data_IF_036973579221
#
_entry.id   IF_036973579221
#
_cell.length_a   1.000
_cell.length_b   1.000
_cell.length_c   1.000
_cell.angle_alpha   90.00
_cell.angle_beta   90.00
_cell.angle_gamma   90.00
#
_symmetry.space_group_name_H-M   'P 1'
#
loop_
_entity.id
_entity.type
_entity.pdbx_description
1 polymer ?
#
# COMPACT_ATOMS: atom_id res chain seq x y z
N UNK A 1 6.00 -0.59 -10.75
CA UNK A 1 4.76 -1.33 -10.21
C UNK A 1 3.87 -1.58 -11.03
N UNK A 2 3.29 -2.94 -11.27
CA UNK A 2 2.34 -3.64 -12.11
C UNK A 2 0.76 -3.09 -11.40
N UNK A 3 0.34 -1.64 -11.40
CA UNK A 3 -1.06 -1.40 -10.72
C UNK A 3 -2.22 -2.64 -11.54
N UNK A 4 -2.18 -3.84 -11.29
CA UNK A 4 -3.43 -4.52 -12.25
C UNK A 4 -4.63 -3.96 -11.52
N UNK A 5 -4.99 -2.79 -11.87
CA UNK A 5 -6.62 -2.16 -11.50
C UNK A 5 -7.57 -2.79 -12.76
N UNK A 6 -7.59 -3.97 -12.19
CA UNK A 6 -8.63 -4.98 -12.71
C UNK A 6 -9.92 -4.81 -11.44
N UNK A 7 -11.29 -4.41 -11.66
CA UNK A 7 -12.58 -4.59 -10.80
C UNK A 7 -12.30 -6.07 -10.93
N UNK A 8 -12.02 -6.63 -9.60
CA UNK A 8 -11.84 -8.40 -9.34
C UNK A 8 -12.91 -7.99 -8.92
N UNK A 9 -13.94 -9.27 -9.81
CA UNK A 9 -15.51 -9.89 -9.50
C UNK A 9 -14.85 -10.36 -7.85
N UNK A 10 -15.59 -10.03 -7.42
CA UNK A 10 -15.48 -10.88 -5.81
C UNK A 10 -15.33 -12.38 -5.97
N UNK A 11 -16.22 -13.13 -7.28
CA UNK A 11 -15.87 -14.57 -7.22
C UNK A 11 -14.74 -15.15 -7.75
N UNK A 12 -13.66 -13.84 -8.24
CA UNK A 12 -12.47 -14.49 -9.31
C UNK A 12 -11.13 -14.63 -8.12
N UNK A 13 -11.15 -15.36 -8.00
CA UNK A 13 -9.89 -15.94 -6.75
C UNK A 13 -8.27 -16.02 -7.72
N UNK A 14 -8.49 -15.89 -8.50
CA UNK A 14 -7.20 -15.50 -9.48
C UNK A 14 -6.52 -14.34 -8.87
N UNK A 15 -6.90 -13.23 -8.94
CA UNK A 15 -5.43 -12.54 -8.17
C UNK A 15 -5.34 -12.77 -6.76
N UNK A 16 -5.88 -13.41 -5.81
CA UNK A 16 -5.19 -14.00 -4.60
C UNK A 16 -4.00 -14.92 -4.69
N UNK A 17 -4.50 -15.95 -6.13
CA UNK A 17 -3.68 -16.83 -6.70
C UNK A 17 -2.24 -16.47 -6.68
N UNK A 18 -2.43 -15.48 -7.81
CA UNK A 18 -1.06 -14.86 -8.38
C UNK A 18 -0.46 -14.02 -7.43
N UNK A 19 -1.40 -13.37 -6.33
CA UNK A 19 -0.18 -12.76 -5.22
C UNK A 19 -0.17 -13.52 -4.13
N UNK A 20 -0.48 -15.04 -3.80
CA UNK A 20 0.22 -16.00 -2.78
C UNK A 20 1.66 -16.45 -3.77
N UNK A 21 1.26 -17.00 -5.21
CA UNK A 21 2.88 -16.82 -5.64
C UNK A 21 4.04 -16.21 -5.66
N UNK A 22 3.20 -14.94 -5.58
CA UNK A 22 4.65 -13.62 -5.89
C UNK A 22 4.58 -13.43 -4.07
N UNK A 23 4.32 -13.94 -3.31
CA UNK A 23 4.64 -13.86 -2.08
C UNK A 23 5.88 -15.09 -2.03
N UNK A 24 5.07 -15.98 -2.11
CA UNK A 24 6.16 -17.12 -2.12
C UNK A 24 7.46 -16.87 -2.82
N UNK A 25 7.34 -16.49 -4.28
CA UNK A 25 8.71 -16.21 -4.68
C UNK A 25 9.76 -15.50 -4.19
N UNK A 26 9.21 -14.11 -3.70
CA UNK A 26 9.59 -13.04 -2.63
C UNK A 26 9.83 -13.18 -1.54
N UNK A 27 9.33 -14.37 -0.86
CA UNK A 27 10.17 -15.05 0.45
C UNK A 27 11.31 -15.86 -0.19
N UNK A 28 11.59 -16.78 -1.13
CA UNK A 28 12.33 -17.81 -1.50
C UNK A 28 14.23 -17.13 -1.85
N UNK A 29 13.62 -15.83 -2.76
CA UNK A 29 14.34 -14.59 -2.79
C UNK A 29 14.96 -14.17 -1.72
N UNK A 30 14.33 -14.46 -0.08
CA UNK A 30 14.82 -13.57 0.99
C UNK A 30 14.68 -12.29 0.89
N UNK A 31 13.20 -11.63 -0.21
CA UNK A 31 13.12 -10.48 0.00
C UNK A 31 12.32 -9.93 0.98
N UNK A 32 12.24 -10.58 2.27
CA UNK A 32 11.84 -10.40 3.33
C UNK A 32 12.47 -10.02 4.54
N UNK A 33 13.78 -10.63 4.38
CA UNK A 33 15.39 -10.23 5.08
C UNK A 33 16.19 -9.67 4.07
N UNK A 34 15.85 -8.62 3.54
CA UNK A 34 16.23 -7.62 2.67
C UNK A 34 17.48 -6.60 3.55
N UNK A 35 16.70 -6.60 5.01
CA UNK A 35 17.79 -5.75 5.97
C UNK A 35 19.32 -6.83 6.04
N UNK A 36 19.20 -8.02 6.02
CA UNK A 36 20.23 -8.79 6.34
C UNK A 36 21.42 -8.69 5.15
N UNK A 37 21.34 -8.64 3.99
CA UNK A 37 21.94 -8.15 2.97
C UNK A 37 22.96 -7.09 2.80
N UNK A 38 23.77 -7.69 2.60
CA UNK A 38 25.45 -6.41 2.71
C UNK A 38 25.14 -5.24 1.52
N UNK A 39 24.79 -6.01 0.28
CA UNK A 39 25.03 -4.62 -0.73
C UNK A 39 23.94 -4.04 -1.10
N UNK A 40 24.07 -2.81 -0.22
CA UNK A 40 22.89 -1.66 -0.51
C UNK A 40 22.18 -2.06 -2.32
N UNK A 41 22.42 -2.28 -3.39
CA UNK A 41 21.94 -2.82 -4.74
C UNK A 41 20.97 -3.67 -4.65
N UNK A 42 21.47 -4.60 -4.20
CA UNK A 42 20.18 -5.68 -3.95
C UNK A 42 19.54 -5.79 -2.99
N UNK A 43 19.73 -4.98 -1.75
CA UNK A 43 18.96 -4.77 -0.48
C UNK A 43 18.33 -3.72 -0.91
N UNK A 44 18.29 -2.84 -2.13
CA UNK A 44 17.22 -2.15 -2.48
C UNK A 44 15.99 -2.64 -3.30
N UNK A 45 16.59 -3.05 -4.47
CA UNK A 45 16.01 -4.39 -5.07
C UNK A 45 15.11 -5.39 -4.07
N UNK A 46 15.19 -5.66 -3.29
CA UNK A 46 14.57 -6.77 -2.60
C UNK A 46 13.67 -6.15 -1.36
N UNK A 47 14.07 -4.90 -0.90
CA UNK A 47 13.04 -4.27 -0.24
C UNK A 47 12.03 -3.53 -1.34
N UNK A 48 11.96 -3.19 -2.24
CA UNK A 48 10.96 -2.94 -2.99
C UNK A 48 10.11 -3.72 -3.61
N UNK A 49 10.58 -5.24 -3.91
CA UNK A 49 9.88 -6.19 -4.04
C UNK A 49 9.32 -6.83 -3.04
N UNK A 50 9.37 -7.06 -2.12
CA UNK A 50 9.25 -7.22 -0.92
C UNK A 50 7.57 -5.91 -0.72
N UNK A 51 7.80 -4.60 -0.10
CA UNK A 51 6.76 -3.76 -0.31
C UNK A 51 5.73 -3.37 -1.50
N UNK A 52 5.92 -4.03 -2.45
CA UNK A 52 5.39 -3.91 -3.38
C UNK A 52 4.35 -5.51 -3.47
N UNK A 53 4.80 -6.34 -2.75
CA UNK A 53 3.96 -7.79 -2.38
C UNK A 53 3.17 -7.13 -1.16
N UNK A 54 3.67 -6.68 -0.27
CA UNK A 54 2.49 -5.78 1.22
C UNK A 54 1.80 -4.85 0.47
N UNK A 55 2.30 -4.18 -0.43
CA UNK A 55 1.21 -2.88 -0.82
C UNK A 55 0.10 -3.47 -1.31
N UNK A 56 0.74 -4.52 -2.72
CA UNK A 56 -0.87 -5.63 -3.62
C UNK A 56 -1.70 -6.16 -2.47
N UNK A 57 -1.40 -6.80 -1.47
CA UNK A 57 -1.77 -7.85 -0.33
C UNK A 57 -3.00 -7.34 0.37
N UNK A 58 -2.77 -6.07 1.08
CA UNK A 58 -3.30 -4.92 1.37
C UNK A 58 -4.22 -3.97 0.63
N UNK A 59 -4.11 -3.85 -0.35
CA UNK A 59 -5.38 -3.24 -1.84
C UNK A 59 -6.03 -4.44 -1.68
N UNK A 60 -5.77 -5.73 -2.06
CA UNK A 60 -6.29 -6.82 -2.58
C UNK A 60 -7.37 -7.06 -1.16
N UNK A 61 -6.87 -7.11 0.30
CA UNK A 61 -7.70 -7.50 1.43
C UNK A 61 -8.50 -6.42 1.58
N UNK A 62 -8.78 -5.14 0.90
CA UNK A 62 -9.37 -4.14 1.22
C UNK A 62 -10.26 -4.35 0.38
N UNK A 63 -9.94 -4.81 -1.19
CA UNK A 63 -11.06 -4.84 -2.24
C UNK A 63 -11.95 -6.21 -2.00
N UNK A 64 -11.45 -7.23 -1.18
CA UNK A 64 -12.10 -8.06 -1.15
C UNK A 64 -12.55 -8.73 0.17
N UNK A 65 -12.74 -7.16 1.33
CA UNK A 65 -12.95 -7.86 2.82
C UNK A 65 -12.22 -8.95 3.22
N UNK A 66 -10.99 -9.29 2.81
CA UNK A 66 -10.30 -10.22 3.78
C UNK A 66 -9.22 -9.94 4.41
N UNK A 67 -9.06 -11.03 5.19
CA UNK A 67 -7.61 -10.76 6.27
C UNK A 67 -6.33 -10.31 5.06
N UNK A 68 -5.34 -9.90 4.97
CA UNK A 68 -4.13 -10.27 4.75
C UNK A 68 -3.65 -11.42 4.57
N UNK A 69 -3.07 -11.40 3.46
CA UNK A 69 -2.08 -13.16 3.04
C UNK A 69 -0.74 -12.69 4.18
N UNK A 70 -0.27 -11.41 3.95
CA UNK A 70 0.90 -11.23 4.66
C UNK A 70 0.76 -10.96 6.25
N UNK A 71 0.81 -11.67 7.71
CA UNK A 71 0.34 -11.15 8.54
C UNK A 71 1.41 -10.49 9.47
N UNK A 72 0.63 -9.14 10.05
CA UNK A 72 1.34 -8.55 10.61
C UNK A 72 2.20 -8.90 11.91
N UNK A 73 1.61 -9.67 12.20
CA UNK A 73 2.24 -10.13 13.62
C UNK A 73 3.71 -11.13 13.99
N UNK A 74 3.67 -11.53 12.63
CA UNK A 74 4.84 -12.98 12.50
C UNK A 74 5.97 -13.04 12.50
N UNK A 75 6.71 -11.04 12.09
CA UNK A 75 7.93 -11.38 12.42
C UNK A 75 8.70 -10.31 11.74
N UNK A 76 8.13 -8.93 11.37
CA UNK A 76 9.08 -7.84 10.69
C UNK A 76 8.32 -6.25 11.19
N UNK A 77 7.76 -5.89 12.22
CA UNK A 77 7.51 -4.36 12.32
C UNK A 77 8.43 -3.61 12.60
N UNK A 78 9.79 -4.02 12.83
CA UNK A 78 10.59 -3.55 12.75
C UNK A 78 11.63 -2.84 11.66
N UNK A 79 10.80 -3.50 10.33
CA UNK A 79 11.51 -3.49 9.14
C UNK A 79 11.44 -1.95 8.27
N UNK A 80 12.22 -1.20 8.07
CA UNK A 80 12.07 0.42 7.76
C UNK A 80 11.39 0.48 6.44
N UNK A 81 10.42 1.11 6.64
CA UNK A 81 9.88 1.34 5.15
C UNK A 81 10.43 1.84 3.78
N UNK A 82 9.92 1.72 3.00
CA UNK A 82 10.33 2.04 1.41
C UNK A 82 10.60 3.71 1.92
N UNK A 83 11.75 4.13 1.22
CA UNK A 83 12.67 5.15 0.79
C UNK A 83 12.70 6.50 -0.39
N UNK A 84 13.00 7.46 -0.85
CA UNK A 84 13.29 7.97 -2.22
C UNK A 84 14.46 7.14 -2.84
N UNK A 85 15.49 6.93 -1.29
CA UNK A 85 16.73 6.53 -1.83
C UNK A 85 16.74 5.20 -2.59
N UNK A 86 15.32 4.08 -2.36
CA UNK A 86 15.64 3.33 -2.54
C UNK A 86 15.12 3.52 -4.15
N UNK A 87 15.07 4.60 -4.53
CA UNK A 87 14.34 4.61 -6.18
C UNK A 87 15.61 5.29 -6.51
N UNK A 88 16.65 5.69 -6.16
CA UNK A 88 17.57 6.90 -6.84
C UNK A 88 18.48 6.97 -8.69
N UNK A 89 18.36 5.68 -8.25
CA UNK A 89 18.79 4.73 -9.58
C UNK A 89 18.02 4.65 -11.15
N UNK A 90 16.73 4.33 -10.53
CA UNK A 90 15.09 4.35 -11.30
C UNK A 90 14.93 5.86 -12.15
N UNK A 91 14.73 6.66 -11.00
CA UNK A 91 14.46 8.04 -11.15
C UNK A 91 15.49 8.80 -12.01
N UNK A 92 16.86 8.40 -12.14
CA UNK A 92 17.81 9.04 -13.32
C UNK A 92 18.08 8.53 -14.60
N UNK A 93 17.05 6.73 -14.59
CA UNK A 93 17.61 6.03 -15.57
C UNK A 93 15.86 5.74 -16.25
N UNK A 94 14.78 6.67 -15.60
CA UNK A 94 13.29 6.49 -16.66
C UNK A 94 13.68 6.34 -18.15
N UNK A 95 12.87 5.75 -19.22
CA UNK A 95 12.93 6.06 -20.56
C UNK A 95 11.79 6.71 -20.86
N UNK A 96 10.51 6.34 -19.90
CA UNK A 96 9.41 6.69 -19.83
C UNK A 96 8.54 7.58 -19.16
N UNK A 97 9.44 8.38 -18.12
CA UNK A 97 8.36 8.82 -17.26
C UNK A 97 9.70 10.11 -16.83
N UNK A 98 9.96 11.83 -17.34
CA UNK A 98 10.73 12.42 -16.93
C UNK A 98 11.15 12.37 -15.44
N UNK A 99 12.52 13.41 -15.37
CA UNK A 99 13.16 13.29 -13.86
C UNK A 99 11.64 13.26 -12.90
N UNK A 100 11.07 14.22 -12.90
CA UNK A 100 10.06 15.02 -11.95
C UNK A 100 8.59 14.11 -11.43
N UNK A 101 8.27 13.31 -12.95
CA UNK A 101 7.07 12.66 -13.04
C UNK A 101 7.75 11.04 -11.95
N UNK A 102 8.63 10.72 -12.49
CA UNK A 102 9.54 9.41 -11.83
C UNK A 102 9.75 9.91 -10.36
N UNK A 103 10.43 10.57 -9.76
CA UNK A 103 10.15 11.40 -8.44
C UNK A 103 8.91 11.56 -7.56
N UNK A 104 7.98 11.96 -8.62
CA UNK A 104 6.25 11.91 -8.06
C UNK A 104 6.35 10.80 -7.68
N UNK A 105 6.24 9.56 -8.62
CA UNK A 105 5.77 8.55 -8.75
C UNK A 105 6.25 7.58 -7.71
N UNK A 106 7.33 7.58 -7.01
CA UNK A 106 8.10 7.26 -6.41
C UNK A 106 7.79 7.63 -5.04
N UNK A 107 7.34 9.15 -4.83
CA UNK A 107 6.70 9.76 -3.67
C UNK A 107 5.56 8.47 -2.99
N UNK A 108 4.55 9.07 -4.18
CA UNK A 108 2.94 8.21 -4.29
C UNK A 108 3.43 6.69 -4.22
N UNK A 109 4.16 5.85 -4.11
CA UNK A 109 4.38 4.54 -4.05
C UNK A 109 4.94 4.42 -1.88
N UNK A 110 5.70 5.48 -1.53
CA UNK A 110 5.92 5.08 -0.52
C UNK A 110 4.49 5.67 0.27
N UNK A 111 4.23 7.22 -0.06
CA UNK A 111 2.67 6.99 0.58
C UNK A 111 1.96 6.10 1.05
N UNK A 112 2.02 5.47 -0.68
CA UNK A 112 1.03 4.17 -0.67
C UNK A 112 1.40 2.56 0.45
N UNK A 113 2.43 2.66 0.42
CA UNK A 113 3.22 1.74 1.30
C UNK A 113 2.72 2.29 2.71
N UNK A 114 2.60 3.93 3.02
CA UNK A 114 2.02 3.69 4.51
C UNK A 114 0.37 3.34 4.63
N UNK A 115 -0.15 3.93 3.84
CA UNK A 115 -1.64 3.49 4.00
C UNK A 115 -1.52 2.22 3.90
N UNK A 116 -0.62 1.11 3.21
CA UNK A 116 -0.64 0.01 3.57
C UNK A 116 -0.80 -0.43 5.01
N UNK A 117 0.42 -0.03 5.36
CA UNK A 117 0.47 -0.23 6.77
C UNK A 117 -0.44 -0.09 7.85
N UNK A 118 -1.35 1.07 7.70
CA UNK A 118 -2.35 1.43 8.34
C UNK A 118 -3.52 0.68 7.94
N UNK A 119 -3.27 0.00 6.45
CA UNK A 119 -4.33 -0.98 6.66
C UNK A 119 -4.21 -2.18 7.48
N UNK A 120 -3.44 -2.72 6.96
CA UNK A 120 -2.24 -3.80 8.02
C UNK A 120 -2.99 -3.96 9.47
N UNK A 121 -3.24 -2.79 10.10
CA UNK A 121 -3.78 -2.75 11.61
C UNK A 121 -5.28 -3.00 11.48
N UNK A 122 -6.04 -1.92 10.39
CA UNK A 122 -7.66 -2.12 10.44
C UNK A 122 -8.02 -2.88 9.60
N UNK A 123 -7.98 -3.50 8.48
CA UNK A 123 -8.33 -4.83 8.01
C UNK A 123 -8.50 -6.20 8.82
N UNK A 124 -7.86 -6.54 10.29
CA UNK A 124 -7.85 -7.73 10.56
C UNK A 124 -9.24 -7.31 11.41
N UNK A 125 -9.26 -5.96 11.99
CA UNK A 125 -10.34 -5.41 13.08
C UNK A 125 -11.64 -5.44 12.26
N UNK A 126 -11.93 -5.78 11.03
CA UNK A 126 -13.05 -5.37 10.02
C UNK A 126 -13.98 -6.44 11.26
N UNK A 127 -15.44 -7.07 11.45
CA UNK A 127 -16.40 -7.77 11.93
C UNK A 127 -16.05 -9.22 11.26
N UNK A 128 -16.24 -9.02 9.91
CA UNK A 128 -15.99 -10.10 8.84
C UNK A 128 -14.51 -11.56 9.16
N UNK A 129 -14.06 -10.53 9.96
CA UNK A 129 -12.91 -11.57 10.09
C UNK A 129 -12.12 -12.42 11.34
N UNK A 130 -13.05 -11.78 12.54
CA UNK A 130 -13.03 -12.20 13.89
C UNK A 130 -13.92 -11.98 14.79
N UNK A 131 -14.86 -12.83 15.88
CA UNK A 131 -15.85 -12.96 16.42
C UNK A 131 -14.95 -12.47 17.92
N UNK A 132 -13.76 -11.73 18.09
CA UNK A 132 -13.77 -11.02 19.35
C UNK A 132 -14.01 -9.78 19.42
N UNK A 133 -14.29 -9.24 19.99
CA UNK A 133 -15.01 -7.65 20.61
C UNK A 133 -14.22 -6.85 20.73
N UNK A 134 -14.43 -5.82 19.91
CA UNK A 134 -12.82 -4.81 19.81
C UNK A 134 -13.41 -3.72 20.75
N UNK A 135 -12.49 -2.78 21.41
CA UNK A 135 -12.43 -1.65 22.29
C UNK A 135 -12.82 -0.54 21.77
N UNK A 136 -13.63 0.18 21.76
CA UNK A 136 -14.05 1.16 20.94
C UNK A 136 -13.14 2.15 20.25
N UNK A 137 -12.07 1.93 21.34
CA UNK A 137 -10.87 3.15 21.39
C UNK A 137 -10.02 3.03 20.31
N UNK A 138 -9.33 1.52 20.26
CA UNK A 138 -8.85 1.35 19.21
C UNK A 138 -9.21 1.74 17.86
N UNK A 139 -10.23 1.33 17.51
CA UNK A 139 -11.28 1.56 16.13
C UNK A 139 -11.35 3.24 16.12
N UNK A 140 -11.11 4.19 17.05
CA UNK A 140 -11.09 5.62 17.11
C UNK A 140 -9.78 6.45 16.57
N UNK A 141 -8.71 5.56 17.44
CA UNK A 141 -7.34 6.10 16.74
C UNK A 141 -7.00 5.68 15.91
N UNK A 142 -7.32 4.56 15.39
CA UNK A 142 -6.98 3.60 14.16
C UNK A 142 -7.40 5.21 12.79
N UNK A 143 -8.97 5.14 13.19
CA UNK A 143 -9.23 6.25 12.33
C UNK A 143 -8.99 7.67 12.33
N UNK A 144 -8.77 8.09 13.43
CA UNK A 144 -7.63 9.41 13.03
C UNK A 144 -5.93 9.02 13.02
N UNK A 145 -5.85 7.80 13.17
CA UNK A 145 -4.49 7.74 12.40
C UNK A 145 -4.22 8.15 10.80
N UNK A 146 -5.78 7.26 10.27
CA UNK A 146 -6.18 7.61 8.93
C UNK A 146 -6.48 8.73 8.07
N UNK A 147 -7.65 9.62 9.07
CA UNK A 147 -7.50 10.95 8.68
C UNK A 147 -6.65 11.75 8.87
N UNK A 148 -5.65 11.51 9.78
CA UNK A 148 -4.38 12.41 9.92
C UNK A 148 -3.38 11.99 8.26
N UNK A 149 -3.21 10.73 8.99
CA UNK A 149 -2.60 10.82 7.13
C UNK A 149 -2.76 10.95 5.82
N UNK A 150 -4.36 10.93 5.94
CA UNK A 150 -5.17 11.49 4.55
C UNK A 150 -4.74 13.18 4.81
N UNK A 151 -4.84 13.74 5.54
CA UNK A 151 -4.61 15.21 6.04
C UNK A 151 -3.04 15.69 5.24
N UNK A 152 -2.17 15.33 5.61
CA UNK A 152 -0.80 15.11 5.64
C UNK A 152 -0.80 14.84 4.10
N UNK A 153 -1.18 14.18 3.56
CA UNK A 153 -0.57 13.52 1.98
C UNK A 153 -1.50 14.01 0.89
N UNK A 154 -2.51 14.81 0.98
CA UNK A 154 -3.79 14.77 0.50
C UNK A 154 -2.91 16.33 -0.70
N UNK A 155 -2.23 17.12 0.21
CA UNK A 155 -1.68 18.14 -0.31
C UNK A 155 -0.44 17.40 -1.22
N UNK A 156 0.14 16.74 -1.42
CA UNK A 156 1.30 15.77 -1.56
C UNK A 156 0.67 15.86 -3.45
N UNK A 157 -0.63 14.97 -3.25
CA UNK A 157 -1.05 14.19 -4.54
C UNK A 157 -1.42 15.27 -5.27
N UNK A 158 -2.10 16.32 -4.76
CA UNK A 158 -3.05 16.95 -5.56
C UNK A 158 -2.12 18.17 -6.29
N UNK A 159 -0.94 18.91 -5.76
CA UNK A 159 0.42 19.69 -6.28
C UNK A 159 0.70 19.04 -7.64
N UNK A 160 0.66 17.73 -7.88
CA UNK A 160 1.35 17.20 -9.47
C UNK A 160 0.09 17.54 -10.10
N UNK A 161 -1.11 16.61 -9.68
CA UNK A 161 -1.84 17.10 -10.89
C UNK A 161 -2.67 18.39 -11.44
N UNK A 162 -2.22 19.53 -10.19
CA UNK A 162 -2.24 21.36 -10.67
C UNK A 162 -1.60 21.59 -11.68
N UNK A 163 -0.29 20.72 -11.95
CA UNK A 163 1.15 21.11 -12.60
C UNK A 163 0.52 21.00 -13.76
N UNK A 164 0.72 22.20 -15.37
CA UNK A 164 0.66 21.93 -16.48
C UNK A 164 1.93 21.08 -16.98
N UNK A 165 1.62 20.33 -17.69
CA UNK A 165 2.51 19.62 -18.26
C UNK A 165 2.94 17.85 -17.62
N UNK A 166 2.38 17.62 -16.57
CA UNK A 166 2.26 16.23 -15.68
C UNK A 166 1.89 14.52 -17.00
N UNK A 167 2.80 14.03 -16.72
CA UNK A 167 2.16 13.01 -16.88
C UNK A 167 0.86 12.48 -16.82
N UNK A 168 -0.34 12.08 -17.42
CA UNK A 168 -1.47 11.45 -17.14
C UNK A 168 -1.52 10.79 -16.24
N UNK A 169 -0.79 9.57 -16.00
CA UNK A 169 -0.98 8.40 -14.91
C UNK A 169 -0.85 9.01 -13.59
N UNK A 170 -0.02 10.13 -13.20
CA UNK A 170 -0.28 10.84 -12.10
C UNK A 170 -2.31 11.34 -11.20
N UNK A 171 -2.12 11.55 -12.56
CA UNK A 171 -3.96 12.15 -11.98
C UNK A 171 -4.95 10.33 -12.21
N UNK A 172 -4.47 9.39 -12.47
CA UNK A 172 -5.29 7.93 -12.27
C UNK A 172 -4.65 7.77 -11.29
N UNK A 173 -3.39 7.56 -10.33
CA UNK A 173 -3.14 7.82 -8.87
C UNK A 173 -3.71 8.23 -8.08
N UNK A 174 -3.79 9.82 -8.22
CA UNK A 174 -4.40 10.84 -7.40
C UNK A 174 -5.89 10.27 -6.97
N UNK A 175 -5.98 9.90 -8.33
CA UNK A 175 -7.83 9.78 -7.74
C UNK A 175 -8.07 8.24 -7.13
N UNK A 176 -7.32 7.26 -7.55
CA UNK A 176 -7.30 5.66 -7.20
C UNK A 176 -7.29 6.02 -5.39
N UNK A 177 -5.79 6.63 -5.06
CA UNK A 177 -6.02 7.09 -4.11
C UNK A 177 -7.20 7.74 -2.84
N UNK A 178 -7.85 8.70 -3.85
CA UNK A 178 -8.41 9.04 -2.80
C UNK A 178 -10.11 8.16 -3.11
N UNK A 179 -10.63 7.50 -3.57
CA UNK A 179 -11.25 6.21 -4.12
C UNK A 179 -10.88 4.97 -3.16
N UNK A 180 -9.61 4.68 -2.50
CA UNK A 180 -9.51 3.78 -1.32
C UNK A 180 -9.43 4.56 -0.24
N UNK A 181 -9.13 6.01 -0.46
CA UNK A 181 -9.76 6.67 1.54
C UNK A 181 -11.03 6.52 1.87
N UNK A 182 -11.89 6.92 0.81
CA UNK A 182 -13.34 7.11 0.28
C UNK A 182 -13.83 5.62 0.51
N UNK A 183 -13.45 4.64 0.41
CA UNK A 183 -14.10 3.44 0.41
C UNK A 183 -13.32 2.44 2.08
N UNK A 184 -12.83 2.97 2.65
CA UNK A 184 -12.52 2.71 4.41
C UNK A 184 -13.14 3.42 5.30
N UNK A 185 -13.93 4.90 4.72
CA UNK A 185 -14.23 5.86 6.17
C UNK A 185 -16.02 5.93 6.07
N UNK A 186 -16.54 5.68 5.22
CA UNK A 186 -18.17 5.16 5.20
C UNK A 186 -18.45 3.95 5.84
N UNK A 187 -17.50 3.13 6.08
CA UNK A 187 -17.64 1.86 6.87
C UNK A 187 -17.66 1.95 8.25
N UNK A 188 -16.34 2.56 8.66
CA UNK A 188 -16.08 2.93 10.29
C UNK A 188 -16.88 4.05 10.76
N UNK A 189 -17.51 4.40 9.58
CA UNK A 189 -19.09 5.06 10.45
C UNK A 189 -20.31 4.21 10.22
N UNK A 190 -20.54 3.30 9.38
CA UNK A 190 -21.50 2.44 9.34
C UNK A 190 -21.93 1.38 10.68
N UNK A 191 -20.92 0.85 11.05
CA UNK A 191 -20.87 0.00 12.60
C UNK A 191 -21.38 1.32 13.63
N UNK A 192 -22.12 2.18 13.30
CA UNK A 192 -22.47 3.13 14.44
C UNK A 192 -23.95 3.07 14.89
N UNK A 193 -24.86 2.33 13.72
CA UNK A 193 -26.44 2.26 13.76
C UNK A 193 -26.68 0.87 14.04
N UNK A 194 -26.54 0.10 15.05
CA UNK A 194 -26.92 -0.93 15.58
C UNK A 194 -27.02 -1.00 17.53
#
# INVERSE_FOLDING_TARGET
>A
MMLTYRTVSFMDKKPLYWLSISIHYAKSADAHRYYEKQDTREKRYLKRLWWCCILRDRILALALHQSPLVNPGANDTSCPMLSINDFAHEIKKSRVYGHVDKQTIAQIVIILCEFGDILGDILPLTPLVKGGGFCREEVENLTLRLDKWYNETYAIFRLPTLMTGTHKSLTLFSNILCTYYQYVIPRSCCDRTE
#
